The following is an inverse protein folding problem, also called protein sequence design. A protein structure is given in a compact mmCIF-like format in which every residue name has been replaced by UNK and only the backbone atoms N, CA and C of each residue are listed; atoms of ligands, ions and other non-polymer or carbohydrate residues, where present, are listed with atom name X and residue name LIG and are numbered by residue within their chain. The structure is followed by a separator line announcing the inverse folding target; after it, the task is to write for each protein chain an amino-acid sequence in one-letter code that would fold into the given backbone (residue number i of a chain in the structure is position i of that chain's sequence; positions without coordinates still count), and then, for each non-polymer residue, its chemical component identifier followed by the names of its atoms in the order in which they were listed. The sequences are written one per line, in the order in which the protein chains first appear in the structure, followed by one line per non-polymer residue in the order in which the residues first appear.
data_IF_586008544663
#
_entry.id   IF_586008544663
#
_cell.length_a   1.000
_cell.length_b   1.000
_cell.length_c   1.000
_cell.angle_alpha   90.00
_cell.angle_beta   90.00
_cell.angle_gamma   90.00
#
_symmetry.space_group_name_H-M   'P 1'
#
loop_
_entity.id
_entity.type
_entity.pdbx_description
1 polymer ?
#
# COMPACT_ATOMS: atom_id res chain seq x y z
N UNK A 1 -52.59 58.02 -11.96
CA UNK A 1 -51.45 57.53 -11.13
C UNK A 1 -51.19 55.80 -11.23
N UNK A 2 -50.87 55.16 -12.13
CA UNK A 2 -51.02 53.74 -12.38
C UNK A 2 -49.13 53.51 -11.05
N UNK A 3 -49.61 52.53 -10.40
CA UNK A 3 -48.70 51.59 -9.01
C UNK A 3 -47.72 50.74 -9.97
N UNK A 4 -46.57 50.75 -9.93
CA UNK A 4 -45.62 49.93 -10.67
C UNK A 4 -45.38 49.01 -9.75
N UNK A 5 -45.59 47.30 -10.25
CA UNK A 5 -45.58 46.51 -8.79
C UNK A 5 -43.46 45.72 -9.50
N UNK A 6 -42.98 45.93 -8.60
CA UNK A 6 -41.93 45.59 -8.53
C UNK A 6 -41.68 43.81 -8.51
N UNK A 7 -41.28 43.37 -9.47
CA UNK A 7 -41.46 41.87 -9.29
C UNK A 7 -40.06 41.41 -8.82
N UNK A 8 -40.26 40.72 -7.30
CA UNK A 8 -39.22 40.43 -6.33
C UNK A 8 -38.94 38.84 -7.09
N UNK A 9 -37.34 39.23 -7.93
CA UNK A 9 -36.64 37.45 -8.54
C UNK A 9 -35.80 37.04 -6.89
N UNK A 10 -36.85 36.11 -6.52
CA UNK A 10 -36.23 35.24 -5.76
C UNK A 10 -34.96 34.37 -6.36
N UNK A 11 -33.83 35.05 -6.26
CA UNK A 11 -32.36 33.87 -6.77
C UNK A 11 -32.14 32.76 -6.13
N UNK A 12 -33.00 31.39 -5.85
CA UNK A 12 -32.23 30.37 -5.23
C UNK A 12 -30.97 30.04 -5.76
N UNK A 13 -30.46 30.45 -4.31
CA UNK A 13 -29.22 30.02 -4.46
C UNK A 13 -28.66 28.59 -3.93
N UNK A 14 -29.19 28.18 -5.70
CA UNK A 14 -28.57 26.42 -5.77
C UNK A 14 -27.21 26.60 -5.53
N UNK A 15 -26.65 26.14 -4.25
CA UNK A 15 -25.62 25.66 -3.41
C UNK A 15 -24.94 24.53 -4.39
N UNK A 16 -24.69 24.78 -5.45
CA UNK A 16 -23.32 24.07 -6.41
C UNK A 16 -22.51 23.42 -5.46
N UNK A 17 -22.72 22.45 -4.41
CA UNK A 17 -21.25 21.47 -3.91
C UNK A 17 -20.65 21.60 -5.38
N UNK A 18 -19.27 22.13 -4.95
CA UNK A 18 -18.25 21.68 -6.42
C UNK A 18 -17.98 19.64 -5.54
N UNK A 19 -18.28 19.30 -5.50
CA UNK A 19 -17.79 18.32 -5.06
C UNK A 19 -16.26 18.07 -6.14
N UNK A 20 -15.11 18.72 -5.15
CA UNK A 20 -13.60 18.98 -5.47
C UNK A 20 -13.55 16.98 -5.46
N UNK A 21 -13.50 16.07 -6.67
CA UNK A 21 -12.78 15.03 -7.18
C UNK A 21 -11.28 14.92 -7.03
N UNK A 22 -10.76 15.63 -5.49
CA UNK A 22 -9.27 15.35 -4.95
C UNK A 22 -9.51 13.94 -5.49
N UNK A 23 -8.24 13.84 -5.94
CA UNK A 23 -7.45 12.00 -5.89
C UNK A 23 -7.21 11.89 -5.14
N UNK A 24 -8.02 10.01 -5.06
CA UNK A 24 -7.53 9.70 -3.77
C UNK A 24 -6.59 8.93 -3.52
N UNK A 25 -5.89 10.01 -2.55
CA UNK A 25 -4.99 9.48 -1.48
C UNK A 25 -4.48 8.24 -2.07
N UNK A 26 -5.09 7.20 -2.65
CA UNK A 26 -5.11 5.67 -2.62
C UNK A 26 -4.49 5.22 -3.72
N UNK A 27 -4.43 5.86 -4.70
CA UNK A 27 -4.30 6.11 -6.09
C UNK A 27 -3.43 7.06 -6.39
N UNK A 28 -2.12 7.29 -5.34
CA UNK A 28 -1.27 8.28 -5.66
C UNK A 28 -0.28 7.50 -6.40
N UNK A 29 0.75 7.20 -6.94
CA UNK A 29 2.31 6.85 -7.24
C UNK A 29 2.84 7.23 -6.76
N UNK A 30 4.13 6.00 -6.27
CA UNK A 30 5.08 6.05 -5.37
C UNK A 30 4.45 5.10 -4.27
N UNK A 31 5.38 5.16 -3.15
CA UNK A 31 5.63 4.86 -1.82
C UNK A 31 5.15 6.22 -0.97
N UNK A 32 3.80 5.37 -0.15
CA UNK A 32 2.84 6.64 0.78
C UNK A 32 3.06 6.49 1.89
N UNK A 33 3.53 7.15 3.07
CA UNK A 33 3.76 7.01 4.59
C UNK A 33 1.98 7.56 5.13
N UNK A 34 1.68 7.08 6.17
CA UNK A 34 0.90 7.60 7.34
C UNK A 34 -0.89 7.64 6.28
N UNK A 35 -0.95 6.77 5.62
CA UNK A 35 -2.17 6.34 5.11
C UNK A 35 -3.30 5.68 5.74
N UNK A 36 -4.15 6.81 6.09
CA UNK A 36 -5.33 6.56 7.29
C UNK A 36 -6.08 5.14 6.06
N UNK A 37 -6.45 4.19 7.11
CA UNK A 37 -7.33 3.55 6.84
C UNK A 37 -8.77 3.72 6.20
N UNK A 38 -9.03 4.79 7.03
CA UNK A 38 -10.52 5.21 6.53
C UNK A 38 -9.97 5.74 4.88
N UNK A 39 -9.33 6.18 4.59
CA UNK A 39 -9.09 6.67 3.12
C UNK A 39 -8.68 5.68 2.18
N UNK A 40 -8.52 4.34 2.71
CA UNK A 40 -8.34 2.95 1.86
C UNK A 40 -10.10 2.22 2.00
N UNK A 41 -10.80 2.19 2.52
CA UNK A 41 -12.14 2.07 3.07
C UNK A 41 -13.31 3.44 2.00
N UNK A 42 -12.50 4.54 2.37
CA UNK A 42 -13.72 5.64 1.30
C UNK A 42 -13.33 5.55 -0.41
N UNK A 43 -11.70 4.29 -0.37
CA UNK A 43 -11.53 4.23 -1.62
C UNK A 43 -12.20 2.92 -2.48
N UNK A 44 -12.95 2.51 -1.23
CA UNK A 44 -13.51 1.18 -1.84
C UNK A 44 -12.60 -0.15 -1.05
N UNK A 45 -11.37 0.56 -1.02
CA UNK A 45 -10.61 -1.29 -0.50
C UNK A 45 -10.83 -1.75 0.35
N UNK A 46 -10.93 -3.27 0.35
CA UNK A 46 -11.32 -4.43 1.09
C UNK A 46 -10.05 -5.14 1.65
N UNK A 47 -9.89 -5.03 2.65
CA UNK A 47 -8.53 -5.82 3.58
C UNK A 47 -8.91 -7.31 3.06
N UNK A 48 -7.63 -7.97 2.17
CA UNK A 48 -7.78 -9.33 1.91
C UNK A 48 -6.38 -10.43 2.45
N UNK A 49 -5.81 -9.67 3.17
CA UNK A 49 -4.86 -10.59 3.75
C UNK A 49 -4.18 -9.41 5.06
N UNK A 50 -3.96 -10.02 6.16
CA UNK A 50 -3.53 -9.21 7.39
C UNK A 50 -2.96 -10.18 7.90
N UNK A 51 -1.90 -10.26 8.95
CA UNK A 51 -1.10 -11.07 9.41
C UNK A 51 0.17 -10.15 10.37
N UNK A 52 0.30 -9.96 11.96
CA UNK A 52 1.48 -10.25 12.31
C UNK A 52 3.04 -9.66 11.19
N UNK A 53 4.24 -8.89 11.69
CA UNK A 53 4.94 -8.55 10.78
C UNK A 53 6.07 -9.87 10.51
N UNK A 54 6.38 -10.10 11.87
CA UNK A 54 7.12 -11.30 12.08
C UNK A 54 6.78 -12.70 11.77
N UNK A 55 5.58 -13.03 11.18
CA UNK A 55 4.77 -13.90 10.68
C UNK A 55 5.46 -14.28 9.74
N UNK A 56 5.35 -15.52 9.01
CA UNK A 56 5.47 -16.62 7.77
C UNK A 56 4.55 -16.29 6.76
N UNK A 57 4.32 -15.48 6.04
CA UNK A 57 3.18 -15.28 5.36
C UNK A 57 3.21 -16.64 4.43
N UNK A 58 1.93 -17.27 4.07
CA UNK A 58 2.06 -18.11 2.68
C UNK A 58 1.45 -17.28 1.48
N UNK A 59 2.05 -17.51 0.23
CA UNK A 59 1.96 -17.21 -0.99
C UNK A 59 0.71 -17.49 -1.26
N UNK A 60 -0.12 -18.60 -1.12
CA UNK A 60 -1.45 -19.07 -1.35
C UNK A 60 -2.60 -17.80 -0.78
N UNK A 61 -1.93 -17.65 0.76
CA UNK A 61 -2.89 -16.16 1.36
C UNK A 61 -3.03 -14.98 0.48
N UNK A 62 -1.95 -14.51 0.13
CA UNK A 62 -1.77 -13.12 -0.53
C UNK A 62 -2.16 -13.41 -2.00
N UNK A 63 -1.90 -14.42 -2.81
CA UNK A 63 -2.94 -14.69 -4.13
C UNK A 63 -3.98 -14.94 -3.91
N UNK A 64 -4.69 -14.95 -2.64
CA UNK A 64 -6.35 -15.24 -2.93
C UNK A 64 -6.72 -13.36 -2.95
N UNK A 65 -6.12 -12.71 -2.75
CA UNK A 65 -6.38 -11.09 -3.10
C UNK A 65 -6.74 -11.45 -4.94
N UNK A 66 -7.94 -10.60 -5.14
CA UNK A 66 -8.38 -10.71 -6.30
C UNK A 66 -8.92 -9.31 -7.24
N UNK A 67 -8.34 -8.29 -6.17
CA UNK A 67 -9.10 -7.06 -6.70
C UNK A 67 -8.02 -6.69 -8.05
N UNK A 68 -8.66 -5.77 -8.78
CA UNK A 68 -7.57 -5.23 -9.76
C UNK A 68 -6.50 -4.42 -9.67
N UNK A 69 -6.65 -3.48 -8.63
CA UNK A 69 -5.15 -3.37 -7.95
C UNK A 69 -5.06 -3.51 -6.32
N UNK A 70 -4.18 -3.59 -5.88
CA UNK A 70 -3.37 -4.28 -4.32
C UNK A 70 -3.00 -2.92 -3.88
N UNK A 71 -3.57 -2.60 -2.53
CA UNK A 71 -2.82 -1.27 -1.55
C UNK A 71 -1.74 -2.62 -0.77
N UNK A 72 -0.50 -2.13 -0.71
CA UNK A 72 0.24 -3.49 0.45
C UNK A 72 0.96 -2.18 1.70
N UNK A 73 0.83 -2.33 2.32
CA UNK A 73 0.99 -1.95 3.33
C UNK A 73 1.84 -2.25 4.89
N UNK A 74 2.17 -1.55 5.95
CA UNK A 74 2.46 -2.12 7.16
C UNK A 74 2.00 -0.88 8.31
N UNK A 75 0.99 -1.64 9.09
CA UNK A 75 0.14 -0.74 9.67
C UNK A 75 1.08 -1.15 11.48
N UNK A 76 1.48 0.28 12.40
CA UNK A 76 1.95 -0.17 14.32
C UNK A 76 0.76 -0.51 14.56
N UNK A 77 0.79 -1.08 15.68
CA UNK A 77 -0.09 -1.85 16.61
C UNK A 77 -1.03 -0.46 17.12
N UNK A 78 -2.22 -0.14 17.34
CA UNK A 78 -3.37 1.14 17.56
C UNK A 78 -3.28 2.31 16.69
N UNK A 79 -2.20 2.07 15.62
CA UNK A 79 -2.56 3.66 14.77
C UNK A 79 -3.64 3.22 13.76
N UNK A 80 -4.58 4.38 13.39
CA UNK A 80 -5.10 4.02 12.36
C UNK A 80 -5.22 4.16 10.53
N UNK A 81 -3.70 4.18 10.75
CA UNK A 81 -2.87 4.92 9.46
C UNK A 81 -1.97 3.52 9.19
N UNK A 82 -2.08 2.95 8.11
CA UNK A 82 -0.30 2.65 7.33
C UNK A 82 0.89 3.40 7.33
N UNK A 83 1.66 2.91 8.07
CA UNK A 83 2.57 3.54 8.57
C UNK A 83 3.37 4.10 7.13
N UNK A 84 3.95 2.89 6.24
CA UNK A 84 4.21 2.87 4.84
C UNK A 84 3.26 2.40 3.87
N UNK A 85 3.40 2.28 2.62
CA UNK A 85 2.23 1.39 1.68
C UNK A 85 2.37 1.89 0.29
N UNK A 86 1.91 1.55 -0.41
CA UNK A 86 2.26 1.64 -2.05
C UNK A 86 0.85 0.53 -2.91
N UNK A 87 0.88 0.95 -3.86
CA UNK A 87 -0.77 0.63 -4.56
C UNK A 87 0.43 0.07 -5.89
N UNK A 88 -0.29 -0.92 -6.23
CA UNK A 88 0.15 -2.00 -7.56
C UNK A 88 -1.03 -2.44 -8.18
N UNK A 89 -0.66 -3.00 -9.49
CA UNK A 89 -1.82 -3.99 -10.28
C UNK A 89 -1.86 -4.82 -9.78
N UNK A 90 -2.49 -6.28 -9.76
CA UNK A 90 -2.70 -7.44 -9.34
C UNK A 90 -2.05 -8.60 -9.83
N UNK A 91 -0.97 -7.56 -11.06
CA UNK A 91 0.00 -8.52 -12.05
C UNK A 91 1.25 -9.33 -11.16
N UNK A 92 1.76 -8.58 -10.06
CA UNK A 92 2.58 -8.46 -9.56
C UNK A 92 2.69 -9.88 -8.50
N UNK A 93 1.18 -10.25 -8.35
CA UNK A 93 1.39 -11.48 -7.41
C UNK A 93 1.05 -13.04 -8.73
N UNK A 94 1.39 -12.51 -9.85
CA UNK A 94 1.52 -12.97 -11.88
C UNK A 94 2.49 -13.31 -11.86
N UNK A 95 3.16 -12.28 -11.82
CA UNK A 95 4.79 -12.55 -12.04
C UNK A 95 5.73 -12.88 -11.12
N UNK A 96 6.54 -13.67 -11.46
CA UNK A 96 7.53 -13.89 -10.32
C UNK A 96 8.85 -12.49 -10.92
N UNK A 97 9.10 -12.23 -9.96
CA UNK A 97 10.07 -10.75 -10.29
C UNK A 97 11.15 -11.14 -8.69
N UNK A 98 12.02 -10.23 -8.68
CA UNK A 98 13.50 -10.62 -8.29
C UNK A 98 13.48 -9.60 -7.83
N UNK A 99 14.24 -9.88 -6.16
CA UNK A 99 15.15 -8.09 -6.28
C UNK A 99 16.04 -7.23 -7.30
N UNK A 100 16.73 -8.65 -7.72
CA UNK A 100 17.49 -7.69 -8.94
C UNK A 100 16.98 -7.90 -10.07
N UNK A 101 15.79 -8.46 -10.43
CA UNK A 101 14.45 -7.77 -11.68
C UNK A 101 13.35 -7.93 -10.97
N UNK A 102 12.95 -6.42 -10.24
CA UNK A 102 12.09 -6.01 -10.22
C UNK A 102 10.91 -5.48 -10.91
N UNK A 103 9.85 -5.84 -10.44
CA UNK A 103 8.52 -5.75 -11.23
C UNK A 103 8.21 -3.75 -10.97
N UNK A 104 8.17 -3.09 -12.20
CA UNK A 104 7.67 -1.47 -11.66
C UNK A 104 6.53 -1.54 -12.20
N UNK A 105 6.02 -1.11 -10.98
CA UNK A 105 4.29 -0.56 -11.22
C UNK A 105 4.01 0.43 -10.21
N UNK A 106 3.49 1.61 -10.65
CA UNK A 106 2.81 2.33 -9.82
C UNK A 106 4.02 3.62 -9.37
N UNK A 107 5.24 3.30 -9.94
CA UNK A 107 6.34 4.44 -9.60
C UNK A 107 7.04 3.39 -8.52
N UNK A 108 6.82 2.01 -7.86
CA UNK A 108 7.35 1.54 -6.97
C UNK A 108 7.93 0.15 -8.17
N UNK A 109 8.69 -0.21 -7.45
CA UNK A 109 9.85 -1.20 -7.72
C UNK A 109 9.51 -2.30 -6.86
N UNK A 110 8.58 -3.61 -7.33
CA UNK A 110 7.90 -5.10 -6.39
C UNK A 110 8.38 -5.50 -7.22
N UNK A 111 8.61 -7.00 -5.86
CA UNK A 111 9.03 -8.15 -5.92
C UNK A 111 8.27 -9.31 -5.29
N UNK A 112 7.84 -10.71 -5.84
CA UNK A 112 7.26 -11.56 -5.45
C UNK A 112 7.75 -13.03 -5.76
N UNK A 113 8.65 -13.63 -4.98
CA UNK A 113 9.51 -14.81 -4.87
C UNK A 113 8.81 -15.58 -4.26
N UNK A 114 8.00 -17.03 -5.02
CA UNK A 114 6.96 -17.67 -4.23
C UNK A 114 8.30 -18.69 -3.21
N UNK A 115 8.21 -18.85 -2.30
CA UNK A 115 8.91 -19.35 -1.45
C UNK A 115 10.10 -18.54 -0.52
N UNK A 116 10.00 -17.20 -1.07
CA UNK A 116 11.21 -16.74 -0.26
C UNK A 116 10.91 -15.34 0.24
N UNK A 117 10.35 -14.18 -0.99
CA UNK A 117 9.63 -12.44 -0.20
C UNK A 117 8.91 -11.98 -1.04
N UNK A 118 7.92 -10.91 -0.45
CA UNK A 118 7.19 -10.05 -1.25
C UNK A 118 7.36 -8.82 -0.61
N UNK A 119 7.42 -8.02 -1.63
CA UNK A 119 7.39 -6.71 -1.03
C UNK A 119 7.57 -5.68 -2.26
N UNK A 120 8.39 -4.16 -1.83
CA UNK A 120 8.10 -3.29 -2.31
C UNK A 120 9.67 -1.90 -2.19
N UNK A 121 10.02 -1.08 -3.23
CA UNK A 121 10.80 -0.43 -2.79
C UNK A 121 10.78 0.61 -3.44
N UNK A 122 11.13 1.82 -3.19
CA UNK A 122 11.19 3.48 -3.99
C UNK A 122 12.28 3.49 -5.04
N UNK A 123 13.35 2.85 -4.78
CA UNK A 123 14.41 2.75 -5.77
C UNK A 123 14.61 1.80 -6.24
N UNK A 124 15.20 1.36 -7.45
CA UNK A 124 16.03 0.68 -8.47
C UNK A 124 17.10 0.09 -7.53
N UNK A 125 16.70 -1.03 -6.94
CA UNK A 125 18.40 -1.25 -6.48
C UNK A 125 19.33 -1.15 -7.26
N UNK A 126 20.10 -0.60 -7.10
CA UNK A 126 21.50 -0.73 -7.56
C UNK A 126 22.68 -1.93 -6.76
N UNK A 127 22.53 -2.58 -7.28
CA UNK A 127 23.49 -4.31 -6.76
C UNK A 127 24.14 -4.32 -5.40
N UNK A 128 24.76 -2.92 -5.09
CA UNK A 128 25.96 -3.09 -4.17
C UNK A 128 24.94 -2.53 -2.74
N UNK A 129 24.09 -2.62 -2.17
CA UNK A 129 24.14 -1.59 -0.88
C UNK A 129 22.83 -2.60 0.22
N UNK A 130 22.25 -3.71 0.05
CA UNK A 130 21.46 -4.56 0.11
C UNK A 130 21.82 -5.88 0.09
N UNK A 131 22.05 -6.32 1.19
CA UNK A 131 22.95 -7.60 1.28
C UNK A 131 21.03 -8.76 1.03
N UNK A 132 21.15 -9.70 -0.24
CA UNK A 132 20.22 -10.01 -0.78
C UNK A 132 19.79 -11.10 0.31
N UNK A 133 19.75 -11.37 1.41
CA UNK A 133 19.46 -12.71 2.16
C UNK A 133 18.11 -12.28 3.33
N UNK A 134 17.73 -10.89 3.59
CA UNK A 134 17.17 -10.53 4.32
C UNK A 134 15.62 -10.29 4.07
N UNK A 135 14.97 -11.40 4.12
CA UNK A 135 13.24 -11.18 3.77
C UNK A 135 12.22 -10.59 4.47
N UNK A 136 13.06 -9.93 5.76
CA UNK A 136 11.84 -8.69 6.63
C UNK A 136 12.60 -8.14 7.02
N UNK A 137 12.36 -7.17 5.97
CA UNK A 137 13.45 -5.62 6.16
C UNK A 137 11.92 -4.25 6.30
N UNK A 138 12.30 -3.82 7.35
CA UNK A 138 11.85 -2.31 6.93
C UNK A 138 12.91 -1.31 7.25
N UNK A 139 13.34 -1.05 5.74
CA UNK A 139 14.19 0.42 5.83
C UNK A 139 12.95 1.74 5.81
N UNK A 140 13.07 2.40 6.78
CA UNK A 140 12.72 4.11 6.73
C UNK A 140 13.89 4.72 6.86
N UNK A 141 14.45 4.66 6.17
CA UNK A 141 15.36 5.87 5.94
C UNK A 141 14.65 7.13 5.59
N UNK A 142 15.01 8.15 5.32
CA UNK A 142 14.70 9.50 4.43
C UNK A 142 15.04 9.28 2.88
N UNK A 143 15.81 8.16 2.66
CA UNK A 143 16.37 8.00 1.30
C UNK A 143 16.07 6.17 1.16
N UNK A 144 15.83 5.42 1.59
CA UNK A 144 15.10 4.19 1.47
C UNK A 144 13.98 4.08 1.90
N UNK A 145 13.37 3.57 1.22
CA UNK A 145 11.69 3.00 1.53
C UNK A 145 11.08 2.11 1.44
N UNK A 146 11.53 0.68 1.62
CA UNK A 146 11.52 -0.76 1.33
C UNK A 146 10.84 -1.03 2.02
N UNK A 147 9.92 -2.10 1.61
CA UNK A 147 8.79 -3.12 3.10
C UNK A 147 9.61 -4.39 1.81
N UNK A 148 9.42 -5.32 3.22
CA UNK A 148 10.17 -6.68 2.48
C UNK A 148 9.24 -7.65 3.71
N UNK A 149 8.56 -8.97 3.43
CA UNK A 149 8.45 -10.01 4.66
C UNK A 149 8.43 -11.14 3.47
N UNK A 150 8.48 -12.37 4.54
CA UNK A 150 8.73 -13.81 3.98
C UNK A 150 7.61 -14.45 3.75
N UNK A 151 7.22 -15.30 2.71
CA UNK A 151 6.80 -16.18 1.99
C UNK A 151 7.00 -17.41 2.36
N UNK A 152 6.52 -18.52 2.74
CA UNK A 152 6.77 -19.53 2.39
C UNK A 152 7.75 -20.49 3.15
N UNK A 153 8.70 -19.80 4.02
CA UNK A 153 9.65 -20.16 4.62
C UNK A 153 9.31 -21.21 5.86
N UNK A 154 9.79 -22.62 6.05
CA UNK A 154 10.15 -22.82 6.72
C UNK A 154 10.71 -22.36 7.79
N UNK A 155 9.47 -22.82 9.09
CA UNK A 155 9.72 -22.22 10.45
C UNK A 155 11.34 -22.37 11.16
N UNK A 156 12.39 -23.18 10.42
CA UNK A 156 13.76 -23.94 10.80
C UNK A 156 14.39 -23.05 10.36
N UNK A 157 14.59 -22.28 9.93
CA UNK A 157 15.17 -20.82 9.27
C UNK A 157 15.11 -19.76 10.39
N UNK A 158 15.94 -20.03 11.40
CA UNK A 158 16.08 -18.63 12.11
C UNK A 158 16.26 -17.40 11.89
N UNK A 159 15.28 -16.62 11.56
CA UNK A 159 15.08 -15.44 11.14
C UNK A 159 16.01 -14.52 12.24
N UNK A 160 17.21 -14.30 11.75
CA UNK A 160 18.15 -13.46 11.65
C UNK A 160 17.56 -11.72 10.95
N UNK A 161 16.63 -11.46 11.77
CA UNK A 161 15.86 -10.12 11.72
C UNK A 161 16.70 -9.00 12.30
N UNK A 162 17.59 -8.13 10.96
CA UNK A 162 17.64 -7.18 11.26
C UNK A 162 17.47 -5.94 10.95
N UNK A 163 16.03 -5.83 11.34
CA UNK A 163 15.31 -5.20 11.61
C UNK A 163 15.81 -3.88 12.58
N UNK A 164 16.31 -2.74 11.09
CA UNK A 164 16.76 -1.08 11.62
C UNK A 164 15.60 -0.94 12.96
N UNK A 165 14.14 -1.38 12.60
CA UNK A 165 13.19 -1.04 13.86
C UNK A 165 12.36 -2.31 14.11
N UNK A 166 12.31 -2.51 15.57
CA UNK A 166 11.60 -3.20 16.33
C UNK A 166 9.93 -3.16 15.74
N UNK A 167 9.89 -4.80 15.07
CA UNK A 167 8.64 -4.83 14.23
C UNK A 167 7.97 -5.17 15.05
N UNK A 168 7.88 -5.65 16.49
CA UNK A 168 7.01 -6.46 17.26
C UNK A 168 5.54 -6.35 17.53
N UNK A 169 5.21 -4.81 17.28
CA UNK A 169 4.22 -4.57 16.81
C UNK A 169 3.15 -4.26 15.76
N UNK A 170 3.84 -4.50 15.01
CA UNK A 170 3.84 -4.03 13.22
C UNK A 170 2.45 -5.39 12.84
N UNK A 171 2.08 -5.01 11.92
CA UNK A 171 1.17 -6.20 10.73
C UNK A 171 1.23 -5.34 9.37
N UNK A 172 1.34 -6.48 8.83
CA UNK A 172 1.26 -6.55 7.48
C UNK A 172 -0.20 -6.44 6.87
N UNK A 173 -0.29 -5.78 5.93
CA UNK A 173 -1.89 -5.51 5.35
C UNK A 173 -1.88 -5.65 3.98
N UNK A 174 -2.99 -6.51 2.92
CA UNK A 174 -2.86 -6.37 1.84
C UNK A 174 -4.46 -5.62 1.47
N UNK A 175 -5.16 -5.02 0.67
CA UNK A 175 -6.28 -4.14 0.74
C UNK A 175 -6.47 -4.65 -0.85
N UNK A 176 -7.77 -4.95 -1.31
CA UNK A 176 -8.04 -5.87 -2.90
C UNK A 176 -8.77 -4.15 -2.95
N UNK A 177 -7.78 -3.25 -4.25
CA UNK A 177 -9.13 -2.16 -4.70
C UNK A 177 -9.26 -1.97 -5.66
N UNK A 178 -10.94 -1.33 -6.00
CA UNK A 178 -10.92 -1.05 -7.32
C UNK A 178 -10.14 -0.38 -8.21
N UNK A 179 -10.73 -0.39 -9.38
CA UNK A 179 -10.13 0.70 -10.26
C UNK A 179 -10.50 2.14 -9.97
N UNK A 180 -9.80 2.79 -10.53
CA UNK A 180 -10.29 4.46 -10.19
C UNK A 180 -11.08 4.84 -11.11
#
# INVERSE_FOLDING_TARGET
MPWQICPIFLFSCGSLLCLAVGESLVYKSGVQHDVPISSLVAAGCVPCYEAPYGSVSKSQDITSCTGPYLFVGTQIEDKQALEIGALTTIEVLRMESTRSEPYLSNGVYWHFMKGCSFGFTAVENDDDSIESERPDSIISTSLSREVSWSIDRSSDVELKTHSIVDTSSWTKHVHNCPGA
#
